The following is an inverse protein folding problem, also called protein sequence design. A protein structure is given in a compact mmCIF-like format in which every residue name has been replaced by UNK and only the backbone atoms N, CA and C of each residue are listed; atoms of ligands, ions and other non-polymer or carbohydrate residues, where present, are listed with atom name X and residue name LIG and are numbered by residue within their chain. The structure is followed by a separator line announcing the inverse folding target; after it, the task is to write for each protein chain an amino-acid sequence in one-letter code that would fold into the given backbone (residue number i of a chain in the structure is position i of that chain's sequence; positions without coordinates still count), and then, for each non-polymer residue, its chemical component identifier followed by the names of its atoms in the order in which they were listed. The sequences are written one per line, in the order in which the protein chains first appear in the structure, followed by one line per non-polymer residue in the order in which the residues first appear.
data_IF_776453053928
#
_entry.id   IF_776453053928
#
_cell.length_a   1.000
_cell.length_b   1.000
_cell.length_c   1.000
_cell.angle_alpha   90.00
_cell.angle_beta   90.00
_cell.angle_gamma   90.00
#
_symmetry.space_group_name_H-M   'P 1'
#
loop_
_entity.id
_entity.type
_entity.pdbx_description
1 polymer ?
#
# COMPACT_ATOMS: atom_id res chain seq x y z
N UNK A 1 17.07 4.77 -16.01
CA UNK A 1 16.48 4.09 -14.99
C UNK A 1 17.60 3.45 -14.36
N UNK A 2 17.02 3.83 -12.95
CA UNK A 2 17.61 3.74 -11.67
C UNK A 2 17.13 2.42 -11.10
N UNK A 3 18.59 1.34 -10.94
CA UNK A 3 18.24 0.11 -10.55
C UNK A 3 17.17 -0.21 -9.69
N UNK A 4 16.26 -1.28 -9.70
CA UNK A 4 15.32 -1.22 -8.75
C UNK A 4 16.16 -1.92 -7.49
N UNK A 5 15.55 -1.18 -6.48
CA UNK A 5 15.88 -1.24 -4.81
C UNK A 5 15.81 -2.93 -4.50
N UNK A 6 16.96 -3.54 -3.78
CA UNK A 6 16.91 -4.65 -3.38
C UNK A 6 16.41 -5.03 -1.77
N UNK A 7 14.76 -5.26 -1.71
CA UNK A 7 14.21 -5.82 -0.75
C UNK A 7 14.37 -6.66 -0.27
N UNK A 8 13.93 -7.00 1.61
CA UNK A 8 14.16 -8.26 2.16
C UNK A 8 12.53 -8.76 1.59
N UNK A 9 11.60 -8.10 2.28
CA UNK A 9 10.09 -8.26 2.65
C UNK A 9 9.81 -8.19 1.07
N UNK A 10 9.26 -9.56 0.69
CA UNK A 10 8.38 -9.57 -0.68
C UNK A 10 7.30 -8.66 -0.83
N UNK A 11 6.83 -7.81 -2.18
CA UNK A 11 5.75 -7.03 -1.69
C UNK A 11 4.82 -7.91 -3.13
N UNK A 12 3.67 -8.00 -2.66
CA UNK A 12 2.52 -8.48 -3.39
C UNK A 12 1.69 -7.67 -3.56
N UNK A 13 1.14 -6.95 -4.55
CA UNK A 13 0.00 -6.39 -4.74
C UNK A 13 -1.37 -7.13 -5.23
N UNK A 14 -1.94 -7.41 -5.03
CA UNK A 14 -3.43 -7.57 -5.77
C UNK A 14 -4.24 -6.65 -6.10
N UNK A 15 -3.94 -6.28 -6.96
CA UNK A 15 -5.16 -5.45 -7.92
C UNK A 15 -6.24 -5.58 -8.49
N UNK A 16 -7.76 -4.75 -8.22
CA UNK A 16 -8.87 -4.93 -8.98
C UNK A 16 -8.94 -4.60 -10.36
N UNK A 17 -9.31 -5.23 -11.66
CA UNK A 17 -9.20 -5.18 -13.08
C UNK A 17 -9.70 -3.79 -13.40
N UNK A 18 -10.34 -2.97 -12.54
CA UNK A 18 -10.98 -1.59 -12.92
C UNK A 18 -10.45 -0.73 -12.57
N UNK A 19 -9.26 -0.57 -11.60
CA UNK A 19 -8.12 0.10 -11.22
C UNK A 19 -6.93 0.51 -11.97
N UNK A 20 -6.98 -0.41 -13.43
CA UNK A 20 -5.89 -0.20 -14.10
C UNK A 20 -5.89 0.99 -15.03
N UNK A 21 -7.38 1.73 -15.07
CA UNK A 21 -7.47 2.60 -15.70
C UNK A 21 -7.29 4.02 -15.17
N UNK A 22 -6.99 3.91 -13.93
CA UNK A 22 -6.77 5.39 -12.58
C UNK A 22 -5.14 5.74 -13.29
N UNK A 23 -4.98 6.90 -13.65
CA UNK A 23 -3.61 7.79 -13.91
C UNK A 23 -2.80 7.56 -13.20
N UNK A 24 -2.74 7.62 -11.78
CA UNK A 24 -1.87 7.31 -10.90
C UNK A 24 -1.27 5.77 -10.60
N UNK A 25 -0.94 5.12 -11.21
CA UNK A 25 -0.72 3.63 -11.19
C UNK A 25 0.33 3.22 -10.04
N UNK A 26 0.04 3.80 -8.92
CA UNK A 26 0.99 3.53 -7.95
C UNK A 26 1.44 2.25 -7.75
N UNK A 27 0.47 1.55 -7.62
CA UNK A 27 1.23 -0.34 -7.75
C UNK A 27 2.48 -0.52 -9.31
N UNK A 28 2.69 0.35 -10.22
CA UNK A 28 3.08 -0.39 -11.35
C UNK A 28 4.17 0.54 -10.79
N UNK A 29 4.44 1.56 -10.01
CA UNK A 29 5.41 2.18 -9.56
C UNK A 29 6.42 1.44 -8.71
N UNK A 30 5.93 0.57 -7.53
CA UNK A 30 6.17 -0.14 -6.88
C UNK A 30 7.02 -1.42 -7.20
N UNK A 31 6.30 -1.80 -8.39
CA UNK A 31 7.33 -2.88 -9.35
C UNK A 31 8.64 -2.42 -9.76
N UNK A 32 8.28 -1.45 -10.28
CA UNK A 32 9.28 -0.38 -11.09
C UNK A 32 10.68 0.17 -10.06
N UNK A 33 10.03 0.23 -8.46
CA UNK A 33 11.26 0.89 -7.55
C UNK A 33 12.05 -0.49 -6.64
N UNK A 34 11.35 -2.11 -6.80
CA UNK A 34 11.59 -2.90 -5.43
C UNK A 34 11.91 -3.63 -6.54
N UNK A 35 12.93 -4.33 -6.03
CA UNK A 35 13.57 -5.87 -6.88
C UNK A 35 12.40 -7.32 -6.49
N UNK A 36 11.65 -7.40 -5.19
CA UNK A 36 11.25 -7.87 -4.58
C UNK A 36 9.76 -7.56 -4.95
N UNK A 37 8.88 -7.48 -5.93
CA UNK A 37 7.12 -6.86 -6.04
C UNK A 37 6.95 -7.42 -6.86
N UNK A 38 5.64 -8.08 -6.94
CA UNK A 38 4.74 -8.07 -7.76
C UNK A 38 3.71 -8.06 -7.97
N UNK A 39 2.86 -7.37 -8.87
CA UNK A 39 1.60 -6.85 -9.08
C UNK A 39 1.03 -7.80 -10.13
N UNK A 40 0.12 -8.21 -9.28
CA UNK A 40 -1.35 -9.54 -10.13
C UNK A 40 -2.48 -8.37 -10.23
N UNK A 41 -3.20 -8.68 -11.20
CA UNK A 41 -4.54 -8.10 -12.07
C UNK A 41 -5.84 -9.45 -12.01
N UNK A 42 -6.62 -8.98 -11.38
CA UNK A 42 -7.87 -9.93 -11.22
C UNK A 42 -8.67 -9.76 -9.90
N UNK A 43 -9.32 -10.79 -9.76
CA UNK A 43 -10.54 -11.00 -8.48
C UNK A 43 -9.97 -11.87 -7.50
N UNK A 44 -9.52 -13.37 -8.08
CA UNK A 44 -9.57 -14.30 -7.30
C UNK A 44 -8.41 -15.15 -7.68
N UNK A 45 -7.55 -15.57 -6.66
CA UNK A 45 -6.44 -16.74 -6.75
C UNK A 45 -6.30 -17.64 -5.80
N UNK A 46 -6.12 -18.88 -6.53
CA UNK A 46 -6.38 -19.93 -5.39
C UNK A 46 -5.32 -20.41 -4.30
N UNK A 47 -5.21 -19.51 -4.28
CA UNK A 47 -3.73 -19.81 -2.67
C UNK A 47 -2.49 -18.42 -3.23
N UNK A 48 -1.73 -18.38 -2.10
CA UNK A 48 -0.53 -17.46 -1.57
C UNK A 48 0.27 -17.65 -2.58
N UNK A 49 0.82 -18.98 -2.59
CA UNK A 49 1.94 -19.33 -3.48
C UNK A 49 2.15 -19.74 -4.82
N UNK A 50 0.50 -19.79 -4.91
CA UNK A 50 0.18 -19.72 -6.62
C UNK A 50 0.24 -18.36 -7.47
N UNK A 51 -0.17 -17.56 -6.53
CA UNK A 51 0.05 -16.12 -6.84
C UNK A 51 1.48 -15.55 -6.84
N UNK A 52 2.36 -15.79 -5.70
CA UNK A 52 3.68 -15.32 -5.95
C UNK A 52 4.87 -16.50 -6.69
N UNK A 53 4.16 -17.35 -7.08
CA UNK A 53 4.97 -18.45 -8.40
C UNK A 53 5.96 -19.18 -7.45
N UNK A 54 6.14 -19.78 -6.14
CA UNK A 54 6.72 -20.50 -5.32
C UNK A 54 6.18 -20.82 -3.89
N UNK A 55 6.86 -21.54 -3.21
CA UNK A 55 6.92 -21.94 -1.89
C UNK A 55 6.34 -20.19 -0.88
N UNK A 56 5.09 -20.78 -0.54
CA UNK A 56 4.87 -19.27 0.46
C UNK A 56 4.10 -20.21 1.91
N UNK A 57 5.59 -19.71 3.08
CA UNK A 57 4.74 -20.48 4.34
C UNK A 57 3.48 -19.23 4.92
N UNK A 58 2.19 -19.12 4.84
CA UNK A 58 1.02 -17.96 5.33
C UNK A 58 1.50 -17.57 6.61
N UNK A 59 2.17 -18.52 7.78
CA UNK A 59 2.58 -17.52 8.92
C UNK A 59 3.59 -16.57 8.84
N UNK A 60 4.66 -16.55 7.49
CA UNK A 60 5.29 -15.43 7.37
C UNK A 60 4.96 -14.24 6.46
N UNK A 61 3.63 -14.02 6.16
CA UNK A 61 3.01 -12.98 5.34
C UNK A 61 1.89 -12.43 6.58
N UNK A 62 2.05 -10.78 5.81
CA UNK A 62 0.82 -10.49 6.66
C UNK A 62 0.41 -9.64 5.37
N UNK A 63 -1.26 -9.32 5.43
CA UNK A 63 -2.11 -8.45 4.29
C UNK A 63 -2.16 -7.10 4.90
N UNK A 64 -1.68 -6.10 4.29
CA UNK A 64 -2.33 -4.46 4.89
C UNK A 64 -3.87 -4.66 5.06
N UNK A 65 -4.37 -4.55 6.30
CA UNK A 65 -5.81 -4.53 6.29
C UNK A 65 -6.25 -3.46 6.13
N UNK A 66 -7.73 -3.29 5.66
CA UNK A 66 -8.29 -2.29 5.20
C UNK A 66 -9.72 -1.74 6.61
N UNK A 67 -8.55 -0.58 7.33
CA UNK A 67 -9.40 -0.38 8.45
C UNK A 67 -9.13 0.12 9.74
N UNK A 68 -9.58 1.02 10.29
CA UNK A 68 -9.04 1.28 11.68
C UNK A 68 -9.84 0.42 12.85
N UNK A 69 -8.87 -0.71 12.73
CA UNK A 69 -9.14 -1.88 14.25
C UNK A 69 -8.71 -0.58 15.11
N UNK A 70 -8.96 0.32 15.78
CA UNK A 70 -8.67 1.05 17.03
C UNK A 70 -9.37 0.31 18.32
N UNK A 71 -8.73 -0.50 19.15
CA UNK A 71 -9.49 -0.48 20.33
C UNK A 71 -9.50 0.72 20.83
N UNK A 72 -10.58 1.27 21.25
CA UNK A 72 -11.15 2.21 22.12
C UNK A 72 -10.22 2.48 23.29
N UNK A 73 -8.85 3.55 23.72
CA UNK A 73 -7.99 3.21 24.59
C UNK A 73 -6.51 2.68 24.39
N UNK A 74 -6.35 2.22 22.60
CA UNK A 74 -4.98 1.81 22.89
C UNK A 74 -4.43 2.95 22.20
N UNK A 75 -2.78 3.03 22.76
CA UNK A 75 -2.03 3.94 22.19
C UNK A 75 -1.90 4.02 20.82
N UNK A 76 -1.40 5.26 20.03
CA UNK A 76 -1.05 5.34 18.88
C UNK A 76 -0.12 4.86 18.35
N UNK A 77 -0.01 3.25 17.99
CA UNK A 77 0.91 2.94 16.80
C UNK A 77 1.33 3.15 15.42
N UNK A 78 1.49 3.77 14.68
CA UNK A 78 2.11 3.42 13.13
C UNK A 78 2.03 2.70 13.06
N UNK A 79 2.32 1.15 13.18
CA UNK A 79 1.70 0.23 12.82
C UNK A 79 1.46 -1.25 14.10
N UNK A 80 0.33 -1.72 13.78
CA UNK A 80 0.21 -2.83 14.71
C UNK A 80 -0.74 -3.84 13.94
N UNK A 81 -0.29 -4.87 14.88
CA UNK A 81 0.19 -6.31 14.18
C UNK A 81 -1.62 -6.96 14.69
N UNK A 82 -2.15 -7.60 13.76
CA UNK A 82 -3.33 -8.57 14.34
C UNK A 82 -3.06 -10.32 14.35
N UNK A 83 -3.47 -11.20 14.41
CA UNK A 83 -3.26 -12.40 14.87
C UNK A 83 -4.06 -13.01 13.38
N UNK A 84 -4.02 -14.29 12.89
CA UNK A 84 -4.76 -14.75 12.01
C UNK A 84 -6.30 -14.56 12.50
N UNK A 85 -6.68 -14.43 14.06
CA UNK A 85 -8.15 -14.22 14.57
C UNK A 85 -8.32 -12.89 14.86
N UNK A 86 -7.56 -12.23 14.14
CA UNK A 86 -8.03 -10.77 14.15
C UNK A 86 -7.82 -9.95 15.36
N UNK A 87 -7.01 -10.56 16.29
CA UNK A 87 -6.74 -10.01 17.85
C UNK A 87 -5.20 -9.60 17.59
N UNK A 88 -5.12 -8.24 18.30
CA UNK A 88 -4.01 -7.49 18.94
C UNK A 88 -2.86 -8.77 19.54
N UNK A 89 -1.61 -8.44 18.68
CA UNK A 89 -0.37 -9.02 19.16
C UNK A 89 -0.35 -8.21 20.02
N UNK A 90 0.21 -8.19 21.17
CA UNK A 90 1.01 -7.29 22.16
C UNK A 90 2.60 -7.19 22.09
N UNK A 91 3.33 -7.98 21.99
CA UNK A 91 5.21 -8.52 21.21
C UNK A 91 4.65 -8.86 19.60
N UNK A 92 4.46 -7.56 18.81
CA UNK A 92 4.69 -8.29 16.99
C UNK A 92 6.15 -8.39 16.60
N UNK A 93 7.32 -7.69 17.70
CA UNK A 93 8.69 -7.93 17.02
C UNK A 93 9.23 -9.08 16.24
N UNK A 94 8.95 -10.30 17.38
CA UNK A 94 9.54 -11.43 16.67
C UNK A 94 8.73 -11.93 15.14
N UNK A 95 7.30 -11.67 15.41
CA UNK A 95 6.74 -12.05 14.04
C UNK A 95 7.18 -10.86 13.24
N UNK A 96 7.22 -9.42 12.88
CA UNK A 96 7.49 -8.64 12.34
C UNK A 96 8.65 -8.85 11.73
N UNK A 97 10.13 -9.22 12.13
CA UNK A 97 11.14 -9.39 12.28
C UNK A 97 11.25 -11.12 11.58
N UNK A 98 10.16 -12.04 11.37
CA UNK A 98 10.03 -13.12 10.51
C UNK A 98 9.28 -13.33 9.12
N UNK A 99 8.83 -12.33 9.15
CA UNK A 99 7.68 -11.92 8.02
C UNK A 99 9.09 -11.67 6.46
N UNK A 100 8.62 -12.90 5.55
CA UNK A 100 9.39 -12.59 4.41
C UNK A 100 8.02 -11.96 3.62
N UNK A 101 7.19 -11.60 3.38
CA UNK A 101 6.36 -10.88 2.35
C UNK A 101 4.88 -9.98 2.85
N UNK A 102 4.50 -9.65 2.07
CA UNK A 102 3.17 -8.42 2.56
C UNK A 102 2.93 -8.83 1.23
N UNK A 103 1.01 -8.25 1.49
CA UNK A 103 -0.20 -8.53 0.48
C UNK A 103 -0.63 -7.31 0.46
N UNK A 104 -0.69 -6.23 -0.09
CA UNK A 104 -1.84 -5.20 -0.68
C UNK A 104 -2.16 -5.39 -1.55
N UNK A 105 -3.96 -4.74 -1.22
CA UNK A 105 -5.20 -4.62 -1.93
C UNK A 105 -5.35 -2.93 -2.53
N UNK A 106 -5.09 -3.67 -3.59
CA UNK A 106 -5.40 -1.77 -4.24
C UNK A 106 -6.36 -1.87 -5.21
N UNK A 107 -7.05 -0.78 -5.18
CA UNK A 107 -8.76 -0.50 -5.61
C UNK A 107 -9.25 0.34 -4.54
N UNK A 108 -9.95 0.86 -4.86
CA UNK A 108 -11.20 1.55 -4.21
C UNK A 108 -11.49 0.62 -3.06
N UNK A 109 -12.26 1.89 -2.30
CA UNK A 109 -12.41 0.60 -0.92
C UNK A 109 -13.47 -0.74 -1.27
N UNK A 110 -14.49 -0.19 -1.89
CA UNK A 110 -15.62 -1.24 -2.40
C UNK A 110 -14.49 -2.54 -3.35
N UNK A 111 -13.72 -2.09 -3.99
CA UNK A 111 -13.00 -3.04 -4.68
C UNK A 111 -11.86 -3.89 -3.93
N UNK A 112 -11.62 -2.99 -2.81
CA UNK A 112 -10.50 -3.90 -1.78
C UNK A 112 -11.31 -4.76 -1.21
N UNK A 113 -12.24 -4.75 -0.55
CA UNK A 113 -13.21 -5.55 0.02
C UNK A 113 -13.74 -6.62 -0.72
N UNK A 114 -14.21 -6.35 -2.15
CA UNK A 114 -13.85 -6.98 -3.39
C UNK A 114 -13.12 -8.66 -3.29
N UNK A 115 -11.60 -8.04 -3.15
CA UNK A 115 -10.84 -8.46 -3.19
C UNK A 115 -10.34 -9.51 -1.89
N UNK A 116 -10.79 -9.03 -0.62
CA UNK A 116 -10.84 -9.67 0.49
C UNK A 116 -11.83 -10.80 0.17
N UNK A 117 -13.10 -10.50 -0.11
CA UNK A 117 -13.98 -11.44 -0.15
C UNK A 117 -13.90 -12.67 -0.88
N UNK A 118 -13.72 -12.74 -1.83
CA UNK A 118 -13.21 -13.56 -3.13
C UNK A 118 -11.93 -14.21 -3.00
N UNK A 119 -10.88 -13.86 -1.65
CA UNK A 119 -9.43 -14.38 -1.61
C UNK A 119 -9.22 -15.18 -0.03
N UNK A 120 -10.43 -16.02 0.88
CA UNK A 120 -10.18 -16.53 1.84
C UNK A 120 -9.09 -17.34 2.05
N UNK A 121 -7.94 -17.29 1.38
CA UNK A 121 -6.70 -17.72 1.91
C UNK A 121 -5.60 -16.53 2.71
N UNK A 122 -6.13 -15.44 2.41
CA UNK A 122 -5.91 -14.27 3.31
C UNK A 122 -6.16 -14.04 4.71
N UNK A 123 -7.11 -15.02 5.03
CA UNK A 123 -7.74 -14.90 6.61
C UNK A 123 -6.74 -15.96 7.11
N UNK A 124 -5.62 -16.44 6.24
CA UNK A 124 -4.69 -17.02 6.74
C UNK A 124 -3.24 -16.44 7.50
N UNK A 125 -3.21 -15.41 6.90
CA UNK A 125 -2.10 -14.44 7.22
C UNK A 125 -2.41 -13.61 8.35
N UNK A 126 -1.30 -12.69 8.63
CA UNK A 126 -1.44 -11.99 9.75
C UNK A 126 -2.18 -10.82 9.01
N UNK A 127 -2.02 -9.50 9.85
CA UNK A 127 -2.62 -8.34 9.25
C UNK A 127 -1.95 -6.96 10.12
N UNK A 128 -1.66 -6.75 9.00
CA UNK A 128 -1.31 -5.11 9.48
C UNK A 128 -2.01 -4.21 9.48
N UNK A 129 -2.01 -3.52 10.41
CA UNK A 129 -3.25 -2.16 10.79
C UNK A 129 -1.98 -1.09 10.44
N UNK A 130 -2.32 0.46 9.70
CA UNK A 130 -1.61 1.43 9.45
C UNK A 130 -2.22 2.46 10.08
N UNK A 131 -1.56 3.34 11.09
CA UNK A 131 -2.06 4.51 11.37
C UNK A 131 -1.26 5.76 11.78
N UNK A 132 -1.00 5.60 9.95
CA UNK A 132 0.07 6.92 9.81
C UNK A 132 0.28 8.47 10.82
N UNK A 133 1.21 8.97 11.35
CA UNK A 133 0.70 10.36 11.52
C UNK A 133 0.97 11.24 11.26
N UNK A 134 0.89 11.17 9.55
CA UNK A 134 0.47 12.40 9.03
C UNK A 134 -0.25 12.12 7.68
N UNK A 135 -0.98 13.04 7.16
CA UNK A 135 -2.18 13.16 6.35
C UNK A 135 -1.43 12.38 4.66
N UNK A 136 -2.14 11.98 4.20
CA UNK A 136 -1.34 11.11 2.78
C UNK A 136 -0.91 12.21 1.94
N UNK A 137 0.25 12.18 1.45
CA UNK A 137 0.51 12.96 0.01
C UNK A 137 -0.15 12.88 -1.03
N UNK A 138 -0.63 11.98 -1.52
CA UNK A 138 -1.75 12.09 -2.95
C UNK A 138 -3.11 12.43 -2.20
N UNK A 139 -3.65 12.29 -0.93
CA UNK A 139 -5.06 12.60 -0.62
C UNK A 139 -6.03 13.59 -1.11
N UNK A 140 -4.53 14.75 -1.83
CA UNK A 140 -4.87 16.35 -2.12
C UNK A 140 -5.15 16.23 -4.06
N UNK A 141 -4.74 15.23 -4.37
CA UNK A 141 -4.87 14.84 -6.44
C UNK A 141 -5.70 13.77 -6.19
N UNK A 142 -6.58 12.70 -5.47
CA UNK A 142 -7.30 12.02 -5.73
C UNK A 142 -8.65 12.29 -5.70
N UNK A 143 -9.50 12.65 -6.26
CA UNK A 143 -10.97 13.03 -5.55
C UNK A 143 -11.99 12.11 -4.60
N UNK A 144 -11.53 11.20 -4.13
CA UNK A 144 -11.56 10.62 -3.00
C UNK A 144 -12.12 11.40 -1.72
N UNK A 145 -13.01 11.26 -0.77
CA UNK A 145 -13.71 12.26 0.26
C UNK A 145 -13.09 12.09 1.38
N UNK A 146 -11.98 10.87 1.32
CA UNK A 146 -11.17 10.64 2.83
C UNK A 146 -9.76 11.14 2.96
N UNK A 147 -9.38 12.28 3.46
CA UNK A 147 -8.30 12.86 3.22
C UNK A 147 -7.50 11.91 4.55
N UNK A 148 -7.86 10.55 5.23
CA UNK A 148 -6.87 10.09 5.49
C UNK A 148 -6.09 8.52 5.14
N UNK A 149 -6.74 8.34 3.76
CA UNK A 149 -6.38 6.81 2.94
C UNK A 149 -5.02 6.94 2.15
N UNK A 150 -4.22 6.14 2.77
CA UNK A 150 -2.91 6.03 2.41
C UNK A 150 -3.34 5.52 0.54
N UNK A 151 -2.40 5.73 -0.10
CA UNK A 151 -2.30 5.42 -1.36
C UNK A 151 -1.29 4.17 -1.34
N UNK A 152 -1.39 3.06 -2.04
CA UNK A 152 -0.54 1.67 -2.20
C UNK A 152 0.77 1.71 -1.81
N UNK A 153 0.90 2.66 -2.90
CA UNK A 153 2.89 2.88 -2.64
C UNK A 153 2.81 3.58 -1.00
N UNK A 154 2.18 4.43 -0.76
CA UNK A 154 2.74 5.31 0.51
C UNK A 154 2.23 3.76 1.66
N UNK A 155 1.22 3.45 1.56
CA UNK A 155 0.97 1.97 2.57
C UNK A 155 2.27 1.18 2.61
N UNK A 156 2.84 0.55 1.77
CA UNK A 156 3.87 -0.66 1.03
C UNK A 156 4.94 0.93 1.50
N UNK A 157 5.52 1.48 1.51
CA UNK A 157 6.70 2.14 2.26
C UNK A 157 6.64 2.18 3.67
N UNK A 158 5.33 2.71 4.13
CA UNK A 158 5.39 2.78 5.98
C UNK A 158 5.55 1.09 6.14
N UNK A 159 4.74 0.44 5.75
CA UNK A 159 5.47 -1.23 6.65
C UNK A 159 6.79 -1.48 5.73
N UNK A 160 7.24 -1.37 4.93
CA UNK A 160 8.69 -1.10 4.67
C UNK A 160 9.43 -0.93 5.75
N UNK A 161 9.24 0.50 6.01
CA UNK A 161 9.44 1.27 7.16
C UNK A 161 10.18 0.64 8.85
N UNK A 162 8.95 -0.15 8.92
CA UNK A 162 9.10 -1.28 10.07
C UNK A 162 9.52 -2.78 9.87
N UNK A 163 9.26 -3.19 8.97
CA UNK A 163 9.78 -4.39 8.41
C UNK A 163 11.17 -4.77 8.12
N UNK A 164 11.84 -3.80 6.88
CA UNK A 164 13.44 -3.96 6.69
C UNK A 164 13.91 -3.77 7.43
N UNK A 165 15.30 -4.16 7.61
CA UNK A 165 16.15 -3.44 8.68
C UNK A 165 17.27 -2.21 8.18
N UNK A 166 16.56 -1.55 7.08
CA UNK A 166 17.44 -0.23 6.91
C UNK A 166 16.33 0.98 6.49
N UNK A 167 15.91 2.00 5.79
CA UNK A 167 14.87 2.43 5.37
C UNK A 167 14.95 2.73 3.94
N UNK A 168 15.80 2.10 2.68
CA UNK A 168 16.05 2.40 1.87
C UNK A 168 14.77 2.24 0.78
N UNK A 169 13.90 0.82 1.13
CA UNK A 169 13.33 0.80 0.33
C UNK A 169 12.02 1.70 0.69
N UNK A 170 11.49 2.07 1.63
CA UNK A 170 10.84 3.05 1.96
C UNK A 170 11.27 4.36 1.81
N UNK A 171 12.04 4.84 1.41
CA UNK A 171 12.55 6.18 1.05
C UNK A 171 12.67 5.94 -0.20
N UNK A 172 13.14 4.88 -1.09
CA UNK A 172 12.98 4.86 -2.45
C UNK A 172 11.65 4.87 -2.83
N UNK A 173 9.97 4.16 -2.63
CA UNK A 173 9.61 4.54 -2.61
C UNK A 173 8.65 5.72 -2.65
N UNK A 174 8.99 6.51 -1.35
CA UNK A 174 8.76 7.97 -1.29
C UNK A 174 9.01 8.66 -2.37
N UNK A 175 10.34 8.82 -2.56
CA UNK A 175 10.63 9.30 -4.07
C UNK A 175 10.39 9.02 -5.16
N UNK A 176 9.70 8.26 -5.52
CA UNK A 176 9.19 7.60 -7.20
C UNK A 176 7.83 8.37 -6.78
N UNK A 177 7.43 8.23 -5.73
CA UNK A 177 6.11 8.68 -5.97
C UNK A 177 6.25 10.57 -5.76
N UNK A 178 7.16 11.25 -4.83
CA UNK A 178 7.02 12.88 -5.33
C UNK A 178 7.55 12.97 -6.83
N UNK A 179 8.44 12.16 -7.53
CA UNK A 179 8.59 12.15 -8.50
C UNK A 179 7.47 12.41 -9.75
N UNK A 180 6.59 11.36 -9.65
CA UNK A 180 5.38 10.85 -10.13
C UNK A 180 4.31 12.28 -9.87
N UNK A 181 4.57 12.76 -8.52
CA UNK A 181 3.49 14.19 -8.28
C UNK A 181 4.25 15.06 -9.16
N UNK A 182 5.09 15.45 -9.06
CA UNK A 182 6.37 16.11 -9.82
C UNK A 182 5.99 16.24 -11.23
N UNK A 183 6.08 15.22 -11.83
CA UNK A 183 5.82 14.93 -13.17
C UNK A 183 3.80 15.34 -13.32
N UNK A 184 3.42 14.69 -13.13
CA UNK A 184 1.90 15.06 -12.62
C UNK A 184 1.24 16.59 -12.99
N UNK A 185 2.20 17.46 -12.24
CA UNK A 185 1.84 18.64 -11.59
C UNK A 185 2.60 19.18 -12.51
N UNK A 186 3.71 18.96 -13.57
CA UNK A 186 4.09 19.94 -14.59
C UNK A 186 3.41 19.73 -15.93
N UNK A 187 2.60 18.47 -16.50
CA UNK A 187 1.81 18.21 -16.53
C UNK A 187 0.13 18.58 -16.84
N UNK A 188 0.08 19.30 -15.57
CA UNK A 188 -1.46 19.54 -15.71
C UNK A 188 -1.17 20.96 -16.54
N UNK A 189 -2.13 21.27 -17.64
CA UNK A 189 -2.69 22.87 -17.99
C UNK A 189 -2.40 23.89 -17.49
N UNK A 190 -1.54 24.72 -17.18
CA UNK A 190 -1.81 25.98 -16.65
C UNK A 190 -3.17 26.78 -16.83
N UNK A 191 -4.25 26.58 -15.62
CA UNK A 191 -5.34 27.57 -15.73
C UNK A 191 -5.04 28.59 -16.65
N UNK A 192 -6.29 29.27 -17.50
CA UNK A 192 -6.35 30.53 -17.93
C UNK A 192 -5.75 31.45 -16.81
N UNK A 193 -5.14 32.45 -16.86
CA UNK A 193 -4.91 33.56 -16.03
C UNK A 193 -6.44 34.36 -15.56
N UNK A 194 -7.31 34.53 -15.36
CA UNK A 194 -8.84 35.85 -15.21
C UNK A 194 -7.98 37.08 -14.94
N UNK A 195 -8.44 37.52 -16.57
CA UNK A 195 -7.51 38.86 -16.75
C UNK A 195 -9.23 39.43 -15.90
N UNK A 196 -8.61 40.31 -14.96
CA UNK A 196 -9.32 41.47 -14.80
C UNK A 196 -9.80 41.63 -15.82
N UNK A 197 -11.37 42.14 -15.30
CA UNK A 197 -11.99 42.63 -16.24
C UNK A 197 -12.36 44.39 -15.23
N UNK A 198 -11.22 45.20 -15.57
CA UNK A 198 -11.71 46.47 -15.75
C UNK A 198 -13.30 46.98 -16.07
N UNK A 199 -14.19 46.91 -15.07
CA UNK A 199 -14.93 47.93 -15.24
C UNK A 199 -15.34 49.25 -15.55
N UNK A 200 -15.86 49.74 -16.72
CA UNK A 200 -16.20 51.44 -16.88
C UNK A 200 -16.35 51.88 -16.11
#
# INVERSE_FOLDING_TARGET
MTEPIDNRVFVLILQHPHERREALATAALICATLRHAKLVIGLSWPGLARVVGGPAEPSRWAVLHLGALRPAGAERRELSLLDRRGKPVDDPSAILRGLRGIVLLDGTWSQAKTLWWRNPWLLRLHRIVLDPPLPAKLGRLRREPRREALSTIEAAALALRHLEPGPQAADALIAALDGMIAAARRAAPRAPVRGRRTAP
#
